data_IF_131661929823
#
_entry.id   IF_131661929823
#
_cell.length_a   1.000
_cell.length_b   1.000
_cell.length_c   1.000
_cell.angle_alpha   90.00
_cell.angle_beta   90.00
_cell.angle_gamma   90.00
#
_symmetry.space_group_name_H-M   'P 1'
#
loop_
_entity.id
_entity.type
_entity.pdbx_description
1 polymer ?
#
# COMPACT_ATOMS: atom_id res chain seq x y z
N UNK A 1 8.04 -26.93 -24.04
CA UNK A 1 8.29 -27.38 -22.42
C UNK A 1 7.95 -26.07 -21.53
N UNK A 2 6.95 -26.20 -20.81
CA UNK A 2 6.61 -24.90 -20.36
C UNK A 2 7.44 -24.48 -19.11
N UNK A 3 8.04 -23.12 -18.38
CA UNK A 3 8.31 -23.06 -17.11
C UNK A 3 7.47 -22.80 -16.23
N UNK A 4 8.05 -23.68 -14.91
CA UNK A 4 7.18 -23.48 -13.74
C UNK A 4 7.40 -22.53 -13.17
N UNK A 5 6.74 -21.30 -12.57
CA UNK A 5 6.78 -20.01 -11.90
C UNK A 5 6.29 -19.99 -10.52
N UNK A 6 7.49 -20.75 -9.17
CA UNK A 6 6.80 -20.88 -8.10
C UNK A 6 6.93 -19.33 -7.41
N UNK A 7 5.64 -18.38 -7.75
CA UNK A 7 5.58 -17.06 -7.63
C UNK A 7 3.58 -17.22 -7.42
N UNK A 8 3.47 -15.74 -6.57
CA UNK A 8 2.12 -15.62 -7.07
C UNK A 8 2.08 -14.16 -7.20
N UNK A 9 1.02 -13.89 -8.58
CA UNK A 9 0.52 -12.41 -9.24
C UNK A 9 0.31 -11.57 -8.66
N UNK A 10 0.18 -11.15 -7.34
CA UNK A 10 0.93 -10.20 -6.71
C UNK A 10 2.13 -9.72 -6.51
N UNK A 11 3.44 -10.85 -6.86
CA UNK A 11 4.73 -10.71 -6.44
C UNK A 11 5.05 -9.62 -8.05
N UNK A 12 5.87 -8.43 -7.80
CA UNK A 12 5.97 -7.73 -8.92
C UNK A 12 7.33 -8.32 -9.76
N UNK A 13 8.36 -8.96 -9.59
CA UNK A 13 9.16 -9.73 -10.21
C UNK A 13 8.28 -11.02 -10.90
N UNK A 14 7.39 -11.72 -10.58
CA UNK A 14 6.30 -12.94 -10.95
C UNK A 14 5.45 -12.15 -12.69
N UNK A 15 5.34 -10.93 -12.29
CA UNK A 15 4.82 -10.26 -13.45
C UNK A 15 5.55 -9.73 -14.59
N UNK A 16 6.73 -9.19 -13.99
CA UNK A 16 7.74 -8.80 -15.05
C UNK A 16 8.29 -10.18 -15.66
N UNK A 17 7.93 -11.27 -15.19
CA UNK A 17 8.67 -12.55 -15.76
C UNK A 17 7.89 -12.95 -16.72
N UNK A 18 6.27 -12.63 -16.48
CA UNK A 18 5.20 -13.25 -17.42
C UNK A 18 5.42 -12.30 -18.61
N UNK A 19 5.59 -11.31 -18.32
CA UNK A 19 4.91 -10.12 -19.23
C UNK A 19 6.57 -10.24 -20.57
N UNK A 20 7.58 -10.99 -19.49
CA UNK A 20 8.81 -11.39 -20.49
C UNK A 20 8.58 -12.24 -21.54
N UNK A 21 8.40 -13.50 -20.60
CA UNK A 21 7.69 -14.65 -21.27
C UNK A 21 7.05 -14.62 -22.70
N UNK A 22 5.42 -13.64 -22.29
CA UNK A 22 4.97 -13.17 -23.37
C UNK A 22 5.66 -12.21 -24.83
N UNK A 23 6.49 -11.45 -24.42
CA UNK A 23 7.17 -10.71 -25.85
C UNK A 23 8.02 -11.87 -26.09
N UNK A 24 8.63 -12.82 -25.65
CA UNK A 24 10.15 -13.97 -26.33
C UNK A 24 9.03 -15.49 -26.51
N UNK A 25 7.80 -15.16 -26.68
CA UNK A 25 6.82 -16.77 -27.17
C UNK A 25 7.62 -18.03 -25.74
N UNK A 26 8.00 -17.57 -24.40
CA UNK A 26 8.00 -18.54 -23.88
C UNK A 26 6.69 -18.72 -23.24
N UNK A 27 6.00 -20.30 -22.95
CA UNK A 27 5.00 -20.79 -22.37
C UNK A 27 6.22 -20.39 -20.55
N UNK A 28 5.41 -19.63 -19.94
CA UNK A 28 5.49 -20.01 -18.38
C UNK A 28 4.17 -19.99 -17.32
N UNK A 29 3.86 -20.87 -16.70
CA UNK A 29 2.68 -21.35 -15.71
C UNK A 29 3.24 -20.98 -14.33
N UNK A 30 2.32 -20.39 -13.58
CA UNK A 30 2.31 -20.17 -12.54
C UNK A 30 1.79 -21.19 -11.76
N UNK A 31 2.20 -21.63 -10.27
CA UNK A 31 1.88 -22.65 -9.29
C UNK A 31 0.86 -21.89 -8.56
N UNK A 32 -0.54 -23.09 -8.92
CA UNK A 32 -1.63 -22.48 -8.47
C UNK A 32 -1.72 -21.90 -6.82
N UNK A 33 -0.84 -23.11 -5.99
CA UNK A 33 -1.05 -23.46 -4.71
C UNK A 33 0.01 -22.72 -3.60
N UNK A 34 1.11 -21.98 -5.01
CA UNK A 34 2.16 -21.18 -3.52
C UNK A 34 1.49 -20.06 -2.79
N UNK A 35 2.51 -20.29 -1.60
CA UNK A 35 1.85 -19.71 -0.36
C UNK A 35 3.26 -19.00 -0.14
N UNK A 36 3.73 -17.45 -0.27
CA UNK A 36 4.84 -16.77 0.36
C UNK A 36 4.52 -16.93 1.80
N UNK A 37 6.01 -17.49 2.09
CA UNK A 37 6.29 -17.92 4.11
C UNK A 37 6.40 -19.47 3.91
N UNK A 38 5.23 -19.84 3.31
CA UNK A 38 5.66 -21.67 3.36
C UNK A 38 6.42 -22.40 2.34
N UNK A 39 5.97 -22.54 1.15
CA UNK A 39 6.46 -23.05 -0.13
C UNK A 39 8.11 -22.25 -0.62
N UNK A 40 8.38 -21.10 -0.02
CA UNK A 40 9.57 -20.34 -0.80
C UNK A 40 10.75 -20.57 0.23
N UNK A 41 10.77 -21.94 1.05
CA UNK A 41 11.48 -22.30 2.28
C UNK A 41 12.04 -23.67 1.86
N UNK A 42 11.76 -24.28 0.70
CA UNK A 42 12.48 -25.18 -0.07
C UNK A 42 13.01 -24.78 -0.94
N UNK A 43 14.45 -25.28 -0.77
CA UNK A 43 15.48 -24.85 -2.03
C UNK A 43 15.55 -25.24 -3.46
N UNK A 44 14.43 -24.19 -3.72
CA UNK A 44 14.47 -23.90 -5.59
C UNK A 44 14.11 -22.65 -5.82
N UNK A 45 14.43 -22.24 -7.07
CA UNK A 45 14.89 -21.24 -7.51
C UNK A 45 14.24 -19.43 -7.18
N UNK A 46 15.13 -18.79 -6.65
CA UNK A 46 14.61 -17.82 -5.92
C UNK A 46 13.83 -16.99 -6.73
N UNK A 47 12.48 -16.32 -6.87
CA UNK A 47 11.60 -15.53 -7.74
C UNK A 47 12.35 -14.11 -7.85
N UNK A 48 13.17 -14.11 -7.22
CA UNK A 48 13.97 -12.57 -7.54
C UNK A 48 15.15 -12.65 -8.89
N UNK A 49 15.46 -13.64 -8.96
CA UNK A 49 16.05 -13.57 -10.74
C UNK A 49 15.08 -14.07 -11.69
N UNK A 50 14.02 -14.39 -11.73
CA UNK A 50 13.16 -15.49 -12.88
C UNK A 50 12.87 -14.60 -13.89
N UNK A 51 12.94 -13.34 -13.64
CA UNK A 51 12.78 -12.63 -15.61
C UNK A 51 13.99 -12.53 -16.19
N UNK A 52 15.11 -12.77 -15.85
CA UNK A 52 16.62 -12.87 -16.73
C UNK A 52 16.86 -14.31 -17.24
N UNK A 53 15.98 -15.39 -16.36
CA UNK A 53 16.05 -16.21 -17.01
C UNK A 53 14.78 -17.19 -17.85
N UNK A 54 14.05 -16.30 -17.98
CA UNK A 54 12.95 -16.68 -18.51
C UNK A 54 13.50 -15.79 -20.07
N UNK A 55 14.28 -14.76 -19.83
CA UNK A 55 14.36 -14.33 -21.25
C UNK A 55 15.98 -14.68 -21.88
N UNK A 56 16.20 -15.20 -21.27
CA UNK A 56 17.96 -15.83 -21.46
C UNK A 56 17.86 -17.61 -21.95
N UNK A 57 16.61 -17.77 -21.86
CA UNK A 57 16.03 -19.38 -22.30
C UNK A 57 15.65 -19.84 -24.21
N UNK A 58 15.60 -18.54 -24.51
CA UNK A 58 15.31 -18.33 -25.88
C UNK A 58 16.68 -17.90 -26.65
N UNK A 59 17.32 -18.59 -27.10
CA UNK A 59 18.69 -18.16 -28.06
C UNK A 59 18.02 -16.94 -29.59
N UNK A 60 18.51 -16.03 -29.32
CA UNK A 60 17.87 -15.00 -30.49
C UNK A 60 17.12 -14.25 -29.67
N UNK A 61 16.61 -13.71 -28.42
CA UNK A 61 15.67 -13.23 -27.80
C UNK A 61 15.29 -11.30 -28.43
N UNK A 62 15.19 -11.41 -29.26
CA UNK A 62 14.99 -9.67 -29.67
C UNK A 62 14.77 -9.00 -28.01
N UNK A 63 14.05 -9.31 -27.30
CA UNK A 63 13.73 -8.67 -25.85
C UNK A 63 15.37 -8.92 -24.85
N UNK A 64 15.99 -9.01 -25.16
CA UNK A 64 17.95 -9.02 -24.94
C UNK A 64 18.60 -7.92 -25.72
N UNK A 65 17.81 -7.51 -26.51
CA UNK A 65 18.49 -6.55 -27.39
C UNK A 65 19.20 -7.38 -28.59
N UNK A 66 19.55 -6.49 -30.15
CA UNK A 66 20.35 -7.15 -31.17
C UNK A 66 21.96 -7.33 -30.85
N UNK A 67 22.73 -6.52 -30.09
CA UNK A 67 23.92 -6.60 -30.19
C UNK A 67 23.98 -6.86 -28.60
N UNK A 68 25.54 -6.45 -28.77
CA UNK A 68 26.31 -6.26 -27.55
C UNK A 68 26.21 -5.40 -26.80
N UNK A 69 26.28 -4.53 -27.68
CA UNK A 69 26.36 -2.81 -27.08
C UNK A 69 24.60 -2.22 -26.34
N UNK A 70 23.68 -2.86 -27.40
CA UNK A 70 22.22 -3.26 -26.71
C UNK A 70 22.04 -3.56 -25.45
N UNK A 71 22.44 -5.14 -25.77
CA UNK A 71 22.71 -5.72 -24.51
C UNK A 71 23.05 -5.16 -22.80
N UNK A 72 24.35 -4.27 -23.31
CA UNK A 72 24.57 -3.92 -21.96
C UNK A 72 24.46 -2.52 -21.61
N UNK A 73 23.57 -1.90 -22.71
CA UNK A 73 22.38 -0.84 -22.48
C UNK A 73 21.41 -1.47 -21.46
N UNK A 74 20.95 -2.66 -21.88
CA UNK A 74 19.48 -3.23 -21.14
C UNK A 74 19.85 -3.74 -19.72
N UNK A 75 20.82 -4.39 -19.71
CA UNK A 75 21.42 -4.37 -18.29
C UNK A 75 21.95 -3.20 -17.62
N UNK A 76 22.53 -1.81 -18.07
CA UNK A 76 22.47 -1.01 -17.19
C UNK A 76 21.12 -0.55 -16.73
N UNK A 77 20.08 -0.16 -17.68
CA UNK A 77 18.79 0.80 -17.37
C UNK A 77 18.10 -0.75 -16.07
N UNK A 78 18.57 -2.27 -16.34
CA UNK A 78 17.63 -2.82 -15.28
C UNK A 78 18.99 -2.55 -13.78
N UNK A 79 19.31 -2.42 -13.54
CA UNK A 79 20.50 -2.06 -12.68
C UNK A 79 20.49 -0.79 -12.35
N UNK A 80 19.66 0.25 -13.23
CA UNK A 80 19.50 1.69 -12.54
C UNK A 80 18.02 1.45 -12.12
N UNK A 81 16.84 0.47 -12.56
CA UNK A 81 15.86 0.04 -12.14
C UNK A 81 15.79 -0.30 -10.47
N UNK A 82 16.64 -0.96 -10.56
CA UNK A 82 16.94 -1.90 -8.96
C UNK A 82 17.25 -0.96 -7.97
N UNK A 83 18.68 -0.40 -8.00
CA UNK A 83 19.12 0.66 -7.35
C UNK A 83 18.67 2.18 -7.23
N UNK A 84 18.02 2.83 -8.49
CA UNK A 84 17.75 4.28 -8.16
C UNK A 84 16.28 4.48 -8.11
N UNK A 85 15.68 3.70 -8.33
CA UNK A 85 13.97 3.56 -8.67
C UNK A 85 13.67 2.57 -7.57
N UNK A 86 13.59 1.01 -7.43
CA UNK A 86 12.76 0.03 -7.01
C UNK A 86 13.27 0.51 -5.28
N UNK A 87 14.75 0.44 -4.89
CA UNK A 87 15.33 0.47 -3.88
C UNK A 87 14.52 2.60 -2.87
N UNK A 88 14.11 3.09 -3.99
CA UNK A 88 13.83 4.43 -3.30
C UNK A 88 12.28 4.45 -3.03
N UNK A 89 12.10 3.58 -3.64
CA UNK A 89 10.33 3.38 -3.91
C UNK A 89 9.56 2.53 -2.57
N UNK A 90 10.14 1.23 -2.61
CA UNK A 90 10.58 0.94 -1.71
C UNK A 90 10.69 1.19 0.34
N UNK A 91 11.75 2.36 -0.05
CA UNK A 91 11.90 3.27 1.45
C UNK A 91 11.17 4.47 1.81
N UNK A 92 10.13 4.46 0.62
CA UNK A 92 8.91 5.17 0.59
C UNK A 92 7.74 4.86 1.28
N UNK A 93 7.61 3.43 0.41
CA UNK A 93 6.37 2.84 0.40
C UNK A 93 6.54 1.95 1.85
N UNK A 94 7.29 1.20 2.46
CA UNK A 94 7.46 -0.12 3.38
C UNK A 94 6.57 1.30 4.84
N UNK A 95 7.52 2.28 4.72
CA UNK A 95 7.16 2.80 6.42
C UNK A 95 5.34 3.12 6.55
N UNK A 96 5.28 3.80 4.93
CA UNK A 96 3.83 3.99 4.48
C UNK A 96 3.19 3.04 4.98
N UNK A 97 3.09 1.62 4.21
CA UNK A 97 2.38 0.69 4.67
C UNK A 97 1.84 -0.09 6.27
N UNK A 98 3.15 0.83 7.14
CA UNK A 98 3.14 0.21 8.22
C UNK A 98 4.52 -1.12 8.70
N UNK A 99 5.19 -1.32 7.44
CA UNK A 99 5.95 -2.74 7.72
C UNK A 99 7.00 -2.01 7.93
N UNK A 100 7.59 -1.08 8.22
CA UNK A 100 8.90 -0.40 8.82
C UNK A 100 8.01 1.01 9.84
N UNK A 101 9.33 0.92 10.39
CA UNK A 101 9.44 2.55 10.71
C UNK A 101 9.43 3.79 10.23
N UNK A 102 8.17 4.86 10.32
CA UNK A 102 8.66 5.65 9.72
C UNK A 102 9.47 6.65 10.08
N UNK A 103 10.38 7.66 9.47
CA UNK A 103 11.38 8.44 9.97
C UNK A 103 11.45 9.39 8.64
N UNK A 104 11.23 10.53 8.81
CA UNK A 104 11.17 11.69 8.46
C UNK A 104 12.17 12.28 7.14
N UNK A 105 13.19 12.48 7.64
CA UNK A 105 14.51 12.38 7.12
C UNK A 105 15.41 11.17 6.17
N UNK A 106 14.51 10.12 6.43
CA UNK A 106 14.93 9.15 5.13
C UNK A 106 14.23 9.01 4.42
N UNK A 107 12.43 9.15 4.20
CA UNK A 107 11.46 9.33 3.48
C UNK A 107 12.20 10.67 2.08
N UNK A 108 12.75 11.85 2.75
CA UNK A 108 12.73 13.14 2.23
C UNK A 108 13.68 12.77 1.39
N UNK A 109 15.14 12.29 1.96
CA UNK A 109 16.04 11.49 0.97
C UNK A 109 15.46 10.52 -0.05
N UNK A 110 14.97 9.40 0.26
CA UNK A 110 14.08 8.34 -0.49
C UNK A 110 13.43 9.21 -1.92
N UNK A 111 12.79 10.53 -1.30
CA UNK A 111 12.06 10.97 -2.35
C UNK A 111 12.59 11.70 -2.92
N UNK A 112 13.82 12.74 -2.48
CA UNK A 112 14.97 13.49 -3.39
C UNK A 112 15.65 13.08 -4.32
N UNK A 113 16.05 11.66 -4.09
CA UNK A 113 16.77 10.64 -4.66
C UNK A 113 15.92 9.91 -6.26
N UNK A 114 14.84 9.82 -5.81
CA UNK A 114 13.60 9.23 -6.81
C UNK A 114 13.55 10.00 -7.93
N UNK A 115 13.08 11.43 -7.69
CA UNK A 115 13.02 12.63 -7.94
C UNK A 115 14.35 12.53 -9.33
N UNK A 116 15.35 12.46 -8.51
CA UNK A 116 16.79 12.95 -9.85
C UNK A 116 16.67 11.26 -10.74
N UNK A 117 16.12 10.34 -9.93
CA UNK A 117 16.84 8.74 -11.20
C UNK A 117 15.25 9.32 -12.35
N UNK A 118 14.16 9.83 -11.61
CA UNK A 118 13.37 10.06 -12.75
C UNK A 118 13.05 11.50 -13.65
N UNK A 119 14.01 12.43 -13.52
CA UNK A 119 14.44 13.38 -14.07
C UNK A 119 15.35 12.88 -15.15
N UNK A 120 16.30 11.90 -14.73
CA UNK A 120 17.02 11.48 -15.66
C UNK A 120 16.66 10.66 -16.48
N UNK A 121 15.47 9.66 -16.52
CA UNK A 121 14.60 8.95 -16.84
C UNK A 121 14.21 10.02 -18.23
N UNK A 122 13.69 11.07 -18.06
CA UNK A 122 12.87 11.92 -18.36
C UNK A 122 13.30 12.65 -19.55
N UNK A 123 14.46 12.61 -19.05
CA UNK A 123 15.46 13.64 -20.17
C UNK A 123 15.81 12.06 -21.38
N UNK A 124 16.22 11.13 -20.60
CA UNK A 124 16.53 9.62 -21.80
C UNK A 124 15.27 9.26 -22.55
N UNK A 125 14.07 9.65 -22.06
CA UNK A 125 12.54 9.40 -22.63
C UNK A 125 12.63 10.46 -23.64
N UNK A 126 12.44 11.90 -23.74
CA UNK A 126 12.79 13.24 -24.20
C UNK A 126 13.05 13.15 -26.12
N UNK A 127 13.75 12.22 -25.85
CA UNK A 127 14.66 11.78 -27.35
C UNK A 127 14.16 10.45 -27.88
N UNK A 128 13.89 9.35 -27.06
CA UNK A 128 13.39 8.38 -27.14
C UNK A 128 12.15 7.57 -26.43
N UNK A 129 12.08 7.08 -27.77
CA UNK A 129 10.42 6.04 -27.48
C UNK A 129 10.65 5.05 -26.45
N UNK A 130 12.20 4.41 -26.79
CA UNK A 130 11.87 2.98 -26.08
C UNK A 130 13.72 3.09 -25.44
N UNK A 131 13.76 2.42 -24.01
CA UNK A 131 15.10 2.87 -23.57
C UNK A 131 16.15 2.35 -24.15
N UNK A 132 16.27 1.44 -25.23
CA UNK A 132 17.08 0.60 -26.03
C UNK A 132 16.61 0.28 -27.30
N UNK A 133 17.44 0.48 -28.10
CA UNK A 133 16.90 0.41 -29.55
C UNK A 133 15.67 1.38 -30.08
N UNK A 134 15.07 0.03 -30.75
CA UNK A 134 14.04 0.54 -31.69
C UNK A 134 12.40 -0.12 -31.24
N UNK A 135 12.72 -0.83 -30.34
CA UNK A 135 11.20 -1.83 -29.93
C UNK A 135 11.10 -1.90 -28.04
N UNK A 136 10.61 -2.77 -27.42
CA UNK A 136 9.89 -2.98 -25.98
C UNK A 136 11.42 -4.52 -26.11
N UNK A 137 12.01 -3.77 -25.29
CA UNK A 137 13.15 -4.56 -24.08
C UNK A 137 13.37 -4.78 -23.02
N UNK A 138 13.97 -5.77 -22.23
CA UNK A 138 13.89 -5.89 -20.92
C UNK A 138 13.79 -4.75 -19.83
N UNK A 139 14.45 -3.62 -20.35
CA UNK A 139 15.29 -2.64 -20.01
C UNK A 139 13.34 -1.96 -19.65
N UNK A 140 12.70 -1.79 -20.91
CA UNK A 140 10.92 -1.12 -20.68
C UNK A 140 10.12 -2.29 -19.76
N UNK A 141 10.08 -3.49 -19.65
CA UNK A 141 9.46 -4.29 -18.79
C UNK A 141 10.04 -3.92 -17.63
N UNK A 142 11.04 -4.09 -17.04
CA UNK A 142 11.73 -4.03 -15.94
C UNK A 142 11.47 -2.45 -15.15
N UNK A 143 11.56 -1.63 -16.24
CA UNK A 143 11.23 -0.50 -16.00
C UNK A 143 9.65 0.02 -15.75
N UNK A 144 8.65 -0.53 -16.02
CA UNK A 144 7.41 -0.52 -15.93
C UNK A 144 7.31 -1.02 -14.26
N UNK A 145 7.35 0.07 -12.78
CA UNK A 145 7.13 -0.02 -12.00
C UNK A 145 6.05 -0.18 -11.77
N UNK A 146 5.79 -0.67 -10.42
CA UNK A 146 4.53 -1.11 -9.62
C UNK A 146 4.33 0.07 -9.07
N UNK A 147 5.16 0.43 -8.46
CA UNK A 147 5.29 2.10 -7.84
C UNK A 147 4.41 2.95 -8.48
N UNK A 148 4.34 2.85 -9.76
CA UNK A 148 3.50 3.68 -10.55
C UNK A 148 2.12 3.63 -9.92
N UNK A 149 1.78 2.63 -10.26
CA UNK A 149 0.60 2.21 -9.86
C UNK A 149 -0.17 2.31 -8.56
N UNK A 150 0.93 2.17 -6.95
CA UNK A 150 0.73 2.14 -5.90
C UNK A 150 0.85 3.55 -5.00
N UNK A 151 2.11 4.21 -5.57
CA UNK A 151 2.66 5.24 -4.40
C UNK A 151 2.82 6.62 -5.61
N UNK A 152 3.15 6.80 -6.51
CA UNK A 152 3.51 7.85 -7.39
C UNK A 152 1.87 8.20 -7.97
N UNK A 153 1.69 9.37 -7.06
CA UNK A 153 0.41 10.21 -6.97
C UNK A 153 0.78 11.53 -8.38
N UNK A 154 -0.76 12.09 -8.78
CA UNK A 154 -0.65 12.41 -10.20
C UNK A 154 0.22 13.92 -10.09
N UNK A 155 -0.04 14.40 -8.68
CA UNK A 155 0.89 15.65 -8.78
C UNK A 155 2.53 15.39 -8.48
N UNK A 156 2.45 14.19 -8.04
CA UNK A 156 4.75 13.61 -8.57
C UNK A 156 4.57 13.12 -9.79
N UNK A 157 3.65 12.90 -11.03
CA UNK A 157 4.15 12.12 -12.02
C UNK A 157 4.32 13.36 -12.62
N UNK A 158 3.13 14.24 -12.61
CA UNK A 158 2.85 15.35 -13.36
C UNK A 158 4.54 16.64 -13.55
N UNK A 159 5.34 15.99 -12.66
CA UNK A 159 6.54 16.75 -12.81
C UNK A 159 7.42 16.07 -13.79
N UNK A 160 7.18 14.89 -14.25
CA UNK A 160 7.75 13.91 -15.28
C UNK A 160 7.48 13.56 -16.30
N UNK A 161 6.61 14.05 -17.58
CA UNK A 161 5.87 14.55 -18.85
C UNK A 161 6.00 13.80 -19.73
N UNK A 162 7.23 12.98 -19.61
CA UNK A 162 7.76 11.85 -21.30
C UNK A 162 7.65 10.70 -20.47
N UNK A 163 7.76 10.12 -19.06
CA UNK A 163 7.78 9.57 -17.93
C UNK A 163 6.46 8.91 -17.65
N UNK A 164 4.96 9.99 -17.69
CA UNK A 164 4.18 9.44 -17.63
C UNK A 164 3.37 9.59 -18.34
N UNK A 165 3.76 9.85 -19.91
CA UNK A 165 3.19 9.68 -21.03
C UNK A 165 3.57 7.94 -21.28
N UNK A 166 4.95 7.74 -21.36
CA UNK A 166 5.53 6.17 -21.58
C UNK A 166 4.97 5.47 -21.09
N UNK A 167 4.61 5.60 -20.13
CA UNK A 167 4.61 4.69 -18.62
C UNK A 167 2.81 4.22 -18.63
N UNK A 168 2.08 5.48 -18.82
CA UNK A 168 0.88 5.27 -19.57
C UNK A 168 0.56 4.45 -20.26
N UNK A 169 1.23 4.44 -21.72
CA UNK A 169 1.12 3.79 -22.79
C UNK A 169 1.42 2.66 -22.92
N UNK A 170 2.51 2.00 -22.05
CA UNK A 170 3.10 0.83 -21.77
C UNK A 170 1.96 -0.25 -21.06
N UNK A 171 1.48 0.94 -19.95
CA UNK A 171 0.26 0.02 -18.65
C UNK A 171 -0.97 -0.44 -19.53
N UNK A 172 -1.52 1.04 -20.72
CA UNK A 172 -2.29 0.60 -21.82
C UNK A 172 -2.32 -0.97 -22.92
N UNK A 173 -0.97 -1.47 -22.58
CA UNK A 173 -0.81 -2.17 -23.69
C UNK A 173 -1.80 -3.42 -23.39
N UNK A 174 -1.98 -4.39 -24.43
CA UNK A 174 -2.87 -5.47 -24.24
C UNK A 174 -2.06 -6.37 -23.27
N UNK A 175 -0.59 -6.54 -23.53
CA UNK A 175 -0.10 -7.41 -22.90
C UNK A 175 0.03 -6.94 -20.96
N UNK A 176 0.34 -5.71 -20.67
CA UNK A 176 0.52 -5.09 -19.34
C UNK A 176 -1.01 -5.44 -19.12
N UNK A 177 -1.79 -4.80 -19.63
CA UNK A 177 -3.29 -5.21 -19.00
C UNK A 177 -4.04 -6.36 -18.56
N UNK A 178 -3.01 -7.69 -19.41
CA UNK A 178 -3.83 -8.78 -18.92
C UNK A 178 -3.17 -9.22 -17.01
N UNK A 179 -1.85 -8.67 -16.76
CA UNK A 179 -1.04 -9.06 -16.13
C UNK A 179 -1.07 -8.20 -15.12
N UNK A 180 -1.28 -6.70 -15.19
CA UNK A 180 -1.33 -5.09 -14.34
C UNK A 180 -2.85 -5.07 -14.36
N UNK A 181 -4.06 -5.73 -14.89
CA UNK A 181 -5.18 -5.12 -14.83
C UNK A 181 -5.53 -5.05 -12.45
N UNK A 182 -6.25 -4.39 -12.40
CA UNK A 182 -6.64 -4.66 -10.64
C UNK A 182 -7.82 -5.47 -11.32
N UNK A 183 -7.36 -6.55 -10.11
CA UNK A 183 -8.64 -7.64 -10.18
C UNK A 183 -9.77 -6.51 -9.61
N UNK A 184 -10.97 -6.16 -10.44
CA UNK A 184 -12.24 -5.98 -9.88
C UNK A 184 -12.51 -6.62 -8.69
N UNK A 185 -12.97 -6.52 -7.47
CA UNK A 185 -13.29 -6.66 -6.60
C UNK A 185 -14.46 -7.49 -6.75
N UNK A 186 -14.39 -9.13 -6.64
CA UNK A 186 -15.31 -9.91 -7.04
C UNK A 186 -15.31 -9.99 -5.61
N UNK A 187 -16.93 -9.85 -5.58
CA UNK A 187 -18.34 -9.65 -4.35
C UNK A 187 -18.36 -10.92 -3.74
N UNK A 188 -17.49 -11.18 -3.06
CA UNK A 188 -17.69 -12.39 -2.25
C UNK A 188 -18.62 -12.49 -1.41
N UNK A 189 -19.19 -13.19 -1.59
CA UNK A 189 -21.10 -13.81 -0.89
C UNK A 189 -19.96 -14.14 0.27
N UNK A 190 -20.48 -13.60 0.98
CA UNK A 190 -20.33 -13.57 2.59
C UNK A 190 -20.05 -15.42 2.29
N UNK A 191 -19.59 -16.07 2.97
CA UNK A 191 -19.72 -17.31 3.89
C UNK A 191 -19.37 -17.57 5.41
N UNK A 192 -21.04 -18.06 5.82
CA UNK A 192 -20.72 -18.19 7.21
C UNK A 192 -19.07 -18.61 7.56
N UNK A 193 -18.36 -18.19 8.25
CA UNK A 193 -17.57 -19.21 9.32
C UNK A 193 -18.18 -20.76 10.14
N UNK A 194 -17.69 -21.56 9.94
CA UNK A 194 -17.74 -22.25 10.50
C UNK A 194 -17.00 -22.80 11.75
N UNK A 195 -17.51 -23.11 13.04
CA UNK A 195 -16.72 -23.13 14.57
C UNK A 195 -15.35 -23.46 14.03
N UNK A 196 -14.55 -23.25 15.26
CA UNK A 196 -13.04 -23.80 15.35
C UNK A 196 -13.73 -24.95 16.11
N UNK A 197 -13.04 -25.80 15.87
CA UNK A 197 -12.18 -26.83 17.32
C UNK A 197 -10.75 -26.23 17.72
N UNK A 198 -11.26 -26.65 19.06
CA UNK A 198 -10.07 -26.51 20.02
C UNK A 198 -8.77 -27.61 20.23
N UNK A 199 -7.78 -26.19 20.32
CA UNK A 199 -6.28 -27.34 20.84
C UNK A 199 -5.99 -25.85 21.29
N UNK A 200 -5.70 -27.09 22.76
CA UNK A 200 -4.80 -25.71 23.65
C UNK A 200 -3.32 -25.64 23.83
N UNK A 201 -2.69 -25.00 24.68
CA UNK A 201 -1.88 -23.67 24.17
C UNK A 201 -0.70 -24.26 24.37
N UNK A 202 0.55 -23.14 23.73
CA UNK A 202 2.19 -23.08 23.76
C UNK A 202 2.08 -21.51 24.45
N UNK A 203 2.88 -21.59 25.29
CA UNK A 203 3.69 -20.81 26.20
C UNK A 203 3.59 -18.87 25.58
N UNK A 204 2.78 -18.25 26.67
CA UNK A 204 2.83 -16.48 27.01
C UNK A 204 4.91 -16.40 26.77
N UNK A 205 5.26 -15.73 26.01
CA UNK A 205 6.17 -14.86 26.60
C UNK A 205 6.12 -13.45 26.92
N UNK A 206 6.64 -12.60 27.65
CA UNK A 206 6.37 -11.76 29.05
C UNK A 206 5.91 -10.15 28.15
N UNK A 207 5.25 -9.77 28.39
CA UNK A 207 4.81 -8.19 28.28
C UNK A 207 5.55 -7.75 29.04
N UNK A 208 5.82 -6.70 28.82
CA UNK A 208 6.89 -5.35 29.35
C UNK A 208 5.54 -4.93 30.48
N UNK A 209 5.30 -4.93 31.32
CA UNK A 209 5.18 -4.19 32.32
C UNK A 209 4.92 -2.30 32.19
N UNK A 210 3.39 -2.34 32.22
CA UNK A 210 2.80 -1.01 32.16
C UNK A 210 3.80 -0.10 33.09
N UNK A 211 4.41 1.08 33.15
CA UNK A 211 5.08 2.49 33.66
C UNK A 211 3.19 3.20 34.71
N UNK A 212 3.40 3.45 35.78
CA UNK A 212 1.71 3.94 36.67
C UNK A 212 2.23 5.45 35.87
N UNK A 213 0.82 5.98 35.01
CA UNK A 213 0.87 7.50 34.73
C UNK A 213 -0.39 8.16 36.28
N UNK A 214 -0.16 9.15 36.78
CA UNK A 214 -0.53 9.92 37.54
C UNK A 214 -1.87 9.81 37.75
N UNK A 215 -2.28 10.44 38.54
CA UNK A 215 -3.61 10.40 39.28
C UNK A 215 -4.19 11.63 38.05
N UNK A 216 -5.48 11.10 38.06
CA UNK A 216 -6.87 11.94 37.33
C UNK A 216 -6.74 13.61 37.36
N UNK A 217 -6.50 14.67 36.48
CA UNK A 217 -6.94 15.90 36.39
C UNK A 217 -8.42 15.95 35.32
N UNK A 218 -9.29 15.09 35.81
CA UNK A 218 -10.80 15.27 35.31
C UNK A 218 -11.55 16.31 35.51
N UNK A 219 -11.31 17.19 36.54
CA UNK A 219 -11.98 18.21 37.00
C UNK A 219 -11.61 19.55 36.39
N UNK A 220 -10.83 19.64 35.48
CA UNK A 220 -10.21 20.89 34.83
C UNK A 220 -9.81 21.17 33.44
N UNK A 221 -10.63 20.08 32.71
CA UNK A 221 -11.08 20.51 31.12
C UNK A 221 -12.61 20.83 30.59
N UNK A 222 -12.45 21.75 29.42
CA UNK A 222 -14.04 22.63 29.37
C UNK A 222 -14.71 21.98 29.18
N UNK A 223 -16.17 22.61 28.60
CA UNK A 223 -17.25 21.60 28.40
C UNK A 223 -17.25 21.20 26.72
N UNK A 224 -17.93 19.63 26.71
CA UNK A 224 -18.54 18.86 25.36
C UNK A 224 -18.14 19.56 24.47
N UNK A 225 -17.28 18.32 23.57
CA UNK A 225 -17.06 18.56 22.00
C UNK A 225 -18.33 19.17 21.45
N UNK A 226 -19.29 19.14 21.34
CA UNK A 226 -20.37 19.16 21.16
C UNK A 226 -21.07 21.17 21.24
N UNK A 227 -20.35 21.70 22.06
CA UNK A 227 -20.78 22.73 22.45
C UNK A 227 -19.54 23.97 21.31
N UNK A 228 -18.42 23.72 21.22
CA UNK A 228 -17.71 23.78 19.66
C UNK A 228 -17.96 23.51 18.31
N UNK A 229 -18.81 22.30 18.51
CA UNK A 229 -18.90 21.56 17.06
C UNK A 229 -19.53 22.50 16.28
N UNK A 230 -19.56 23.05 15.24
CA UNK A 230 -20.39 24.04 14.20
C UNK A 230 -20.60 23.00 12.88
N UNK A 231 -22.40 22.55 13.10
CA UNK A 231 -22.24 21.26 12.22
C UNK A 231 -22.84 21.94 10.21
N UNK A 232 -22.56 23.47 10.34
CA UNK A 232 -22.84 23.96 9.11
C UNK A 232 -21.69 24.20 8.68
N UNK A 233 -20.67 24.18 9.04
CA UNK A 233 -19.09 24.60 9.09
C UNK A 233 -18.11 22.94 9.02
N UNK A 234 -18.74 21.81 9.77
CA UNK A 234 -18.04 20.47 9.80
C UNK A 234 -18.69 19.56 9.41
N UNK A 235 -18.09 18.51 8.92
CA UNK A 235 -18.86 17.47 8.72
C UNK A 235 -17.91 16.26 9.17
N UNK A 236 -18.82 15.59 10.16
CA UNK A 236 -18.31 14.48 11.03
C UNK A 236 -18.83 12.88 10.18
N UNK A 237 -17.52 11.95 10.11
CA UNK A 237 -17.47 10.85 9.41
C UNK A 237 -16.88 9.65 10.49
N UNK A 238 -17.57 8.44 10.04
CA UNK A 238 -17.59 7.34 10.85
C UNK A 238 -16.36 6.70 9.57
N UNK A 239 -15.25 5.97 9.70
CA UNK A 239 -14.31 5.37 9.40
C UNK A 239 -14.12 3.88 9.35
N UNK A 240 -15.04 3.05 8.79
CA UNK A 240 -14.68 1.52 9.57
C UNK A 240 -14.09 1.13 8.17
N UNK A 241 -12.30 0.22 8.94
CA UNK A 241 -12.05 -0.50 7.79
C UNK A 241 -12.31 -1.60 7.28
N UNK A 242 -12.27 -1.97 5.63
CA UNK A 242 -13.18 -2.88 5.18
C UNK A 242 -12.22 -4.49 5.10
N UNK A 243 -11.25 -4.67 5.14
CA UNK A 243 -10.26 -5.52 5.53
C UNK A 243 -9.95 -5.76 7.22
N UNK A 244 -11.05 -6.23 8.33
CA UNK A 244 -10.68 -6.16 9.72
C UNK A 244 -9.72 -7.44 9.61
N UNK A 245 -9.77 -8.86 9.02
CA UNK A 245 -9.92 -10.30 8.58
C UNK A 245 -8.73 -10.41 8.36
N UNK A 246 -7.62 -9.47 8.29
CA UNK A 246 -6.75 -9.39 7.19
C UNK A 246 -5.62 -9.06 8.64
N UNK A 247 -6.45 -8.19 9.60
CA UNK A 247 -5.36 -7.29 10.26
C UNK A 247 -5.06 -8.89 11.93
N UNK A 248 -3.94 -9.79 11.53
CA UNK A 248 -3.57 -10.57 12.68
C UNK A 248 -2.68 -10.73 13.99
N UNK A 249 -1.99 -9.67 13.29
CA UNK A 249 -0.55 -9.18 13.99
C UNK A 249 -1.16 -7.84 14.38
N UNK A 250 -1.19 -7.48 15.80
CA UNK A 250 -1.56 -6.34 16.73
C UNK A 250 -0.42 -5.54 16.07
N UNK A 251 0.97 -5.75 16.07
CA UNK A 251 2.06 -4.30 15.97
C UNK A 251 2.10 -3.86 14.38
N UNK A 252 1.45 -4.37 13.34
CA UNK A 252 1.43 -4.76 11.82
C UNK A 252 0.29 -3.65 12.01
N UNK A 253 -1.07 -3.51 12.15
CA UNK A 253 -2.27 -3.33 12.56
C UNK A 253 -2.08 -1.73 13.33
N UNK A 254 -1.15 -1.56 14.47
CA UNK A 254 -0.79 -0.38 14.77
C UNK A 254 0.10 0.49 13.75
N UNK A 255 0.94 -0.42 12.92
CA UNK A 255 1.58 1.31 12.42
C UNK A 255 1.09 1.17 11.10
N UNK A 256 -0.05 0.68 10.66
CA UNK A 256 -1.01 0.46 9.63
C UNK A 256 -1.92 2.20 9.64
N UNK A 257 -2.46 2.05 11.14
CA UNK A 257 -3.04 3.29 11.89
C UNK A 257 -2.26 4.43 11.69
N UNK A 258 -0.80 4.43 11.91
CA UNK A 258 0.23 5.28 11.81
C UNK A 258 0.24 5.90 10.30
N UNK A 259 0.40 5.11 9.45
CA UNK A 259 0.72 5.43 8.28
C UNK A 259 -0.40 5.77 7.71
N UNK A 260 -1.47 5.33 7.57
CA UNK A 260 -2.51 5.95 7.50
C UNK A 260 -2.92 7.25 7.97
N UNK A 261 -2.69 7.84 9.34
CA UNK A 261 -2.62 9.06 10.18
C UNK A 261 -1.83 10.40 9.13
N UNK A 262 -0.08 9.45 9.00
CA UNK A 262 1.03 10.33 8.26
C UNK A 262 0.24 10.85 6.81
N UNK A 263 -0.59 10.07 6.38
CA UNK A 263 -0.87 10.50 4.65
C UNK A 263 -1.68 11.17 5.15
N UNK A 264 -2.58 11.38 6.02
CA UNK A 264 -3.81 12.33 6.65
C UNK A 264 -2.96 14.25 6.83
N UNK A 265 -1.93 13.73 7.29
CA UNK A 265 -1.51 14.94 7.76
C UNK A 265 -1.56 16.65 6.48
N UNK A 266 -1.72 15.72 5.44
CA UNK A 266 -1.76 17.60 4.48
C UNK A 266 -3.37 17.44 4.63
N UNK A 267 -4.21 16.63 5.13
CA UNK A 267 -5.65 17.21 5.51
C UNK A 267 -5.60 17.79 6.94
N UNK A 268 -4.37 17.78 7.59
CA UNK A 268 -4.36 18.41 9.26
C UNK A 268 -5.22 19.67 9.56
N UNK A 269 -4.97 20.88 8.53
CA UNK A 269 -5.65 22.19 8.45
C UNK A 269 -6.82 22.24 8.34
N UNK A 270 -7.38 21.30 7.83
CA UNK A 270 -9.18 21.19 7.62
C UNK A 270 -9.55 20.20 7.89
N UNK A 271 -8.88 18.86 8.59
CA UNK A 271 -9.28 17.60 9.16
C UNK A 271 -8.75 17.35 10.77
N UNK A 272 -9.60 17.12 11.35
CA UNK A 272 -9.35 15.90 12.52
C UNK A 272 -9.56 14.62 12.33
N UNK A 273 -8.82 13.68 13.26
CA UNK A 273 -9.42 12.57 12.70
C UNK A 273 -8.78 11.43 14.17
N UNK A 274 -9.60 10.83 14.50
CA UNK A 274 -9.31 9.59 16.00
C UNK A 274 -9.21 8.41 15.39
N UNK A 275 -8.09 7.66 15.31
CA UNK A 275 -8.54 5.97 14.97
C UNK A 275 -8.50 5.70 16.25
N UNK A 276 -8.92 4.30 16.23
CA UNK A 276 -9.05 3.14 17.23
C UNK A 276 -8.75 1.67 17.17
N UNK A 277 -7.91 1.25 17.61
CA UNK A 277 -7.96 -0.43 17.35
C UNK A 277 -8.09 -0.96 18.32
N UNK A 278 -9.28 -2.37 18.03
CA UNK A 278 -9.63 -2.59 19.09
C UNK A 278 -10.09 -4.39 18.76
N UNK A 279 -9.81 -4.85 19.96
CA UNK A 279 -9.43 -6.19 20.14
C UNK A 279 -8.32 -6.60 21.30
N UNK A 280 -8.84 -7.64 21.66
CA UNK A 280 -7.46 -8.52 22.58
C UNK A 280 -6.57 -9.26 21.65
N UNK A 281 -7.54 -10.03 20.66
CA UNK A 281 -6.93 -11.04 20.28
C UNK A 281 -7.31 -10.87 18.83
N UNK A 282 -6.60 -11.13 17.48
CA UNK A 282 -6.52 -11.08 16.38
C UNK A 282 -8.31 -11.82 16.05
N UNK A 283 -8.82 -11.03 15.06
CA UNK A 283 -8.37 -10.04 13.79
C UNK A 283 -8.95 -8.64 14.41
N UNK A 284 -7.75 -7.96 14.74
CA UNK A 284 -7.84 -6.52 15.28
C UNK A 284 -8.79 -5.68 14.14
N UNK A 285 -9.67 -5.10 14.93
CA UNK A 285 -10.70 -4.35 14.48
C UNK A 285 -10.31 -2.76 13.84
N UNK A 286 -9.91 -1.92 13.13
CA UNK A 286 -9.53 -0.69 13.14
C UNK A 286 -11.25 0.07 12.63
N UNK A 287 -11.17 0.97 13.46
CA UNK A 287 -12.31 2.32 13.25
C UNK A 287 -11.93 3.38 13.73
N UNK A 288 -12.61 4.66 12.88
CA UNK A 288 -12.58 5.90 12.94
C UNK A 288 -13.34 6.60 13.18
N UNK A 289 -12.87 7.96 13.88
CA UNK A 289 -14.02 9.35 13.47
C UNK A 289 -13.12 10.38 13.13
N UNK A 290 -13.72 10.76 11.74
CA UNK A 290 -12.92 11.93 11.09
C UNK A 290 -13.76 13.27 11.23
N UNK A 291 -13.56 14.70 11.70
CA UNK A 291 -13.99 15.73 11.23
C UNK A 291 -13.73 16.18 10.31
N UNK A 292 -14.42 16.26 8.89
CA UNK A 292 -13.46 17.54 7.84
C UNK A 292 -14.66 18.89 8.12
N UNK A 293 -13.72 19.66 7.59
CA UNK A 293 -14.51 21.27 7.49
C UNK A 293 -14.66 20.95 6.03
N UNK A 294 -16.09 21.71 5.92
CA UNK A 294 -17.46 21.51 4.74
C UNK A 294 -18.15 20.31 5.40
N UNK A 295 -19.21 20.09 4.19
CA UNK A 295 -20.42 19.23 4.20
C UNK A 295 -20.09 17.60 3.89
N UNK A 296 -18.41 17.76 2.51
CA UNK A 296 -18.31 16.44 1.96
C UNK A 296 -17.14 16.41 2.41
N UNK A 297 -16.04 15.42 1.66
CA UNK A 297 -14.86 14.55 2.61
C UNK A 297 -14.11 15.91 1.48
N UNK A 298 -13.24 16.69 1.34
CA UNK A 298 -12.36 17.39 0.66
C UNK A 298 -11.26 16.66 -0.28
N UNK A 299 -12.29 16.96 -1.74
CA UNK A 299 -11.56 16.23 -2.79
C UNK A 299 -10.14 16.07 -3.01
N UNK A 300 -9.13 16.88 -2.69
CA UNK A 300 -8.28 16.58 -2.43
C UNK A 300 -7.56 15.54 -1.33
N UNK A 301 -8.36 15.02 -0.39
CA UNK A 301 -8.02 14.32 0.45
C UNK A 301 -8.25 12.91 -0.27
N UNK A 302 -9.71 12.67 -1.13
CA UNK A 302 -9.67 11.87 -1.71
C UNK A 302 -8.88 11.06 -2.94
N UNK A 303 -8.09 12.27 -3.58
CA UNK A 303 -7.13 12.43 -4.50
C UNK A 303 -5.47 11.82 -3.93
N UNK A 304 -5.49 12.59 -3.11
CA UNK A 304 -4.13 12.11 -2.73
C UNK A 304 -4.08 10.72 -1.47
N UNK A 305 -4.60 10.52 -0.85
CA UNK A 305 -4.93 9.82 -0.05
C UNK A 305 -5.61 8.54 -0.60
N UNK A 306 -5.17 7.21 -1.13
CA UNK A 306 -5.17 6.46 -2.02
C UNK A 306 -6.01 5.44 -0.63
N UNK A 307 -5.78 5.20 0.76
CA UNK A 307 -6.38 4.61 2.00
C UNK A 307 -8.17 4.52 1.93
N UNK A 308 -8.18 6.10 1.45
CA UNK A 308 -9.53 6.38 1.80
C UNK A 308 -10.52 5.58 0.79
N UNK A 309 -10.48 4.69 -0.04
CA UNK A 309 -10.70 3.62 -0.79
C UNK A 309 -10.85 2.36 0.14
N UNK A 310 -10.11 2.23 1.18
CA UNK A 310 -9.99 1.19 1.83
C UNK A 310 -10.55 1.16 3.55
N UNK A 311 -11.17 2.21 3.80
CA UNK A 311 -12.44 2.53 4.71
C UNK A 311 -13.61 2.46 4.08
N UNK A 312 -14.92 2.42 4.56
CA UNK A 312 -16.12 2.47 4.47
C UNK A 312 -16.27 3.96 4.95
N UNK A 313 -16.94 4.95 4.37
CA UNK A 313 -16.93 6.29 4.84
C UNK A 313 -18.65 6.45 5.68
N UNK A 314 -19.26 6.51 6.68
CA UNK A 314 -20.54 6.93 6.75
C UNK A 314 -20.40 8.14 7.67
N UNK A 315 -21.26 9.23 7.05
CA UNK A 315 -21.51 10.72 7.28
C UNK A 315 -21.96 10.37 8.82
N UNK A 316 -22.20 11.13 9.63
CA UNK A 316 -22.54 11.03 11.06
C UNK A 316 -23.71 11.43 11.30
N UNK A 317 -25.09 11.19 11.44
CA UNK A 317 -25.81 11.75 11.67
C UNK A 317 -25.79 12.08 13.23
N UNK A 318 -26.08 13.73 12.97
CA UNK A 318 -25.92 14.30 14.62
C UNK A 318 -27.68 14.16 15.24
N UNK A 319 -28.73 13.94 14.53
CA UNK A 319 -29.97 13.71 15.44
C UNK A 319 -30.22 12.09 15.47
N UNK A 320 -29.24 11.53 15.73
CA UNK A 320 -29.06 10.21 15.93
C UNK A 320 -28.56 9.84 16.89
N UNK A 321 -29.28 9.93 18.34
CA UNK A 321 -28.25 9.75 19.19
C UNK A 321 -27.56 8.91 19.61
N UNK A 322 -27.78 7.48 19.30
CA UNK A 322 -26.91 6.31 19.07
C UNK A 322 -25.07 6.92 18.54
N UNK A 323 -25.39 7.25 17.31
CA UNK A 323 -24.68 7.31 16.42
C UNK A 323 -23.89 8.46 17.61
N UNK A 324 -24.82 9.78 17.98
CA UNK A 324 -23.97 10.71 19.28
C UNK A 324 -22.81 9.86 20.19
N UNK A 325 -23.43 9.01 20.77
CA UNK A 325 -22.96 8.15 21.90
C UNK A 325 -22.04 7.44 21.30
N UNK A 326 -22.23 6.92 20.12
CA UNK A 326 -20.56 6.29 19.45
C UNK A 326 -19.47 7.30 19.21
N UNK A 327 -19.64 8.75 19.15
CA UNK A 327 -18.81 9.60 18.64
C UNK A 327 -18.46 10.25 20.26
N UNK A 328 -19.20 10.44 21.21
CA UNK A 328 -18.27 10.65 22.18
C UNK A 328 -17.54 9.42 23.06
N UNK A 329 -18.25 8.35 22.84
CA UNK A 329 -16.90 7.56 23.21
C UNK A 329 -15.72 6.87 22.86
N UNK A 330 -15.65 7.54 21.20
CA UNK A 330 -14.77 7.46 20.28
C UNK A 330 -13.54 8.86 21.00
N UNK A 331 -14.36 9.91 20.62
CA UNK A 331 -13.63 10.82 21.51
C UNK A 331 -13.11 10.64 23.10
N UNK A 332 -13.79 10.19 24.15
CA UNK A 332 -13.64 10.18 25.39
C UNK A 332 -12.33 8.65 25.45
N UNK A 333 -12.04 7.88 24.57
CA UNK A 333 -11.13 7.02 24.69
C UNK A 333 -11.78 5.65 25.75
N UNK A 334 -13.56 5.52 25.56
CA UNK A 334 -14.29 4.66 26.19
C UNK A 334 -13.44 3.25 25.84
N UNK A 335 -13.07 2.60 27.40
CA UNK A 335 -12.99 0.98 27.44
C UNK A 335 -13.90 0.06 28.60
N UNK A 336 -14.44 -0.51 27.89
CA UNK A 336 -14.31 -1.29 26.65
C UNK A 336 -15.66 -0.18 25.27
N UNK A 337 -14.80 -0.66 24.17
CA UNK A 337 -16.02 0.00 23.09
C UNK A 337 -16.34 -0.94 22.37
N UNK A 338 -17.73 -0.56 22.62
CA UNK A 338 -18.85 -1.41 21.85
C UNK A 338 -18.61 -2.99 22.69
N UNK A 339 -17.99 -3.28 23.61
CA UNK A 339 -17.96 -4.55 23.91
C UNK A 339 -16.59 -5.21 23.94
N UNK A 340 -15.88 -5.06 23.26
CA UNK A 340 -14.26 -5.15 23.28
C UNK A 340 -13.18 -4.16 23.33
N UNK A 341 -12.24 -4.89 24.08
CA UNK A 341 -11.11 -4.03 24.71
C UNK A 341 -10.40 -3.03 23.84
N UNK A 342 -10.18 -1.88 24.03
CA UNK A 342 -9.52 -0.84 22.77
C UNK A 342 -7.77 -1.20 23.41
N UNK A 343 -7.16 -1.38 22.18
CA UNK A 343 -5.85 -2.13 22.41
C UNK A 343 -5.61 -0.63 22.21
N UNK A 344 -5.30 0.31 21.36
CA UNK A 344 -4.33 1.74 20.72
C UNK A 344 -5.89 2.90 20.23
N UNK A 345 -5.46 4.04 20.93
CA UNK A 345 -6.47 4.77 20.02
C UNK A 345 -5.55 6.31 19.77
N UNK A 346 -5.34 6.86 18.51
CA UNK A 346 -4.25 7.52 18.13
C UNK A 346 -5.08 8.87 17.03
N UNK A 347 -4.84 10.28 17.52
CA UNK A 347 -5.43 10.94 16.92
C UNK A 347 -4.25 11.75 15.99
N UNK A 348 -4.39 12.20 15.29
CA UNK A 348 -3.87 13.37 13.95
C UNK A 348 -5.00 15.07 14.06
N UNK A 349 -3.98 15.67 14.70
CA UNK A 349 -4.83 16.72 14.50
C UNK A 349 -3.58 18.12 14.37
#
# INVERSE_FOLDING_TARGET
MALILHANTKNKNAVKALIAAEYSGVKVELVGDFEMGVSNKTPRVSPNESYWEVARLKVDNPVCGSSLIEYAHIEQWIDFSSLEIDVNILRWFIPRIGYAMYIPEVEEAAVSALKRALEALNKHLASNTYLVGHSVTLADIVMTCFGFIRVLTKSFTSEFPHVESTFGQWLISPISRRYLAKEEPKKEVRKEPAKPTEEAPTEAEEAPKPKPKPKNPLDLLPPRFWDMYDPEGYSLWFCDYKYNDENTVSFVTLNKVSGFLQRMDLARKYAFGKMLVIGSEPPFKVKGLCLFRGQEIPQFVLDECYDMELYEWKKVDINDEAQKERVNQMIQDNEPFEGEALLDAKCFK
#
